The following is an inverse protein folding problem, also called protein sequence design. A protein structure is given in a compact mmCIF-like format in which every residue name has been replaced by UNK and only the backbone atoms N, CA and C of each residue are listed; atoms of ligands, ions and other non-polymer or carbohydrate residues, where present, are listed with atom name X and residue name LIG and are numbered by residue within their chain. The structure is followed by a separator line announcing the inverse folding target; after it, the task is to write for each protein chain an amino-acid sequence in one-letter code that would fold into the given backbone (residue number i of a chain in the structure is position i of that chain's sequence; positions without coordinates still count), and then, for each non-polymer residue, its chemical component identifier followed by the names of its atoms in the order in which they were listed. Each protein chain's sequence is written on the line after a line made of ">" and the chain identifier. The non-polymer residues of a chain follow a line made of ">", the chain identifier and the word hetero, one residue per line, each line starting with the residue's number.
data_IF_560345559254
#
_entry.id   IF_560345559254
#
_cell.length_a   1.000
_cell.length_b   1.000
_cell.length_c   1.000
_cell.angle_alpha   90.00
_cell.angle_beta   90.00
_cell.angle_gamma   90.00
#
_symmetry.space_group_name_H-M   'P 1'
#
loop_
_entity.id
_entity.type
_entity.pdbx_description
1 polymer ?
#
# COMPACT_ATOMS: atom_id res chain seq x y z
N UNK A 1 5.09 -3.03 11.49
CA UNK A 1 4.22 -2.65 10.45
C UNK A 1 5.07 -3.61 9.58
N UNK A 2 4.45 -3.70 8.13
CA UNK A 2 4.85 -3.93 7.29
C UNK A 2 3.89 -3.55 6.07
N UNK A 3 4.04 -2.77 4.62
CA UNK A 3 3.85 -2.55 4.27
C UNK A 3 4.18 -2.78 2.18
N UNK A 4 3.37 -3.04 1.55
CA UNK A 4 3.74 -3.30 0.28
C UNK A 4 2.96 -2.28 -0.97
N UNK A 5 4.32 -1.91 -1.46
CA UNK A 5 3.55 -0.73 -2.63
C UNK A 5 3.17 -1.12 -3.81
N UNK A 6 3.51 -2.21 -4.43
CA UNK A 6 3.30 -2.68 -5.72
C UNK A 6 3.74 -4.09 -5.98
N UNK A 7 3.29 -4.14 -6.70
CA UNK A 7 4.07 -5.60 -7.85
C UNK A 7 4.27 -6.06 -9.18
N UNK A 8 5.68 -5.39 -9.68
CA UNK A 8 5.95 -5.89 -10.92
C UNK A 8 7.47 -6.69 -11.01
N UNK A 9 7.05 -7.37 -12.24
CA UNK A 9 8.52 -8.20 -12.87
C UNK A 9 9.62 -7.59 -12.50
N UNK A 10 10.64 -7.67 -11.57
CA UNK A 10 12.06 -7.37 -10.87
C UNK A 10 12.87 -8.03 -10.78
N UNK A 11 14.73 -8.33 -10.89
CA UNK A 11 14.94 -9.24 -10.88
C UNK A 11 14.60 -10.84 -11.08
N UNK A 12 14.35 -11.34 -12.10
CA UNK A 12 14.16 -12.25 -12.94
C UNK A 12 14.97 -13.13 -12.95
N UNK A 13 16.32 -12.95 -12.82
CA UNK A 13 17.89 -13.60 -12.43
C UNK A 13 18.56 -14.75 -10.76
N UNK A 14 17.66 -14.26 -10.29
CA UNK A 14 17.60 -14.38 -8.62
C UNK A 14 16.75 -15.52 -8.55
N UNK A 15 15.02 -15.38 -9.14
CA UNK A 15 13.90 -15.96 -9.05
C UNK A 15 13.83 -17.18 -9.88
N UNK A 16 13.36 -18.15 -9.39
CA UNK A 16 13.05 -19.43 -10.57
C UNK A 16 11.90 -18.66 -11.51
N UNK A 17 10.74 -18.28 -11.39
CA UNK A 17 9.90 -17.48 -11.87
C UNK A 17 8.86 -16.30 -10.97
N UNK A 18 8.27 -15.95 -12.19
CA UNK A 18 7.64 -14.91 -11.44
C UNK A 18 6.44 -15.20 -10.43
N UNK A 19 6.19 -16.34 -10.21
CA UNK A 19 5.49 -17.07 -9.44
C UNK A 19 5.82 -16.93 -8.43
N UNK A 20 6.89 -17.75 -8.23
CA UNK A 20 8.07 -17.76 -6.90
C UNK A 20 8.42 -16.36 -6.36
N UNK A 21 8.75 -15.55 -7.17
CA UNK A 21 8.99 -14.03 -7.03
C UNK A 21 7.77 -13.75 -6.37
N UNK A 22 6.82 -13.53 -6.80
CA UNK A 22 5.37 -13.05 -6.13
C UNK A 22 5.14 -13.65 -4.95
N UNK A 23 5.17 -15.15 -4.41
CA UNK A 23 4.69 -15.53 -3.04
C UNK A 23 6.09 -15.64 -2.22
N UNK A 24 7.40 -15.18 -2.69
CA UNK A 24 8.50 -14.56 -1.70
C UNK A 24 8.55 -12.93 -1.40
N UNK A 25 7.45 -12.17 -2.26
CA UNK A 25 6.98 -10.68 -1.33
C UNK A 25 5.93 -11.24 -0.70
N UNK A 26 4.98 -11.61 -1.34
CA UNK A 26 4.01 -11.89 -0.11
C UNK A 26 4.12 -12.33 1.16
N UNK A 27 5.24 -13.33 1.53
CA UNK A 27 6.00 -13.43 3.19
C UNK A 27 5.95 -12.48 3.93
N UNK A 28 5.87 -11.00 3.03
CA UNK A 28 6.10 -9.84 4.49
C UNK A 28 4.80 -9.79 5.43
N UNK A 29 4.15 -10.22 4.70
CA UNK A 29 2.99 -10.37 5.99
C UNK A 29 2.74 -11.46 6.75
N UNK A 30 3.78 -12.34 6.99
CA UNK A 30 3.96 -13.79 7.90
C UNK A 30 3.70 -13.17 9.51
N UNK A 31 3.91 -12.48 9.97
CA UNK A 31 4.00 -11.75 11.11
C UNK A 31 2.87 -11.10 11.18
N UNK A 32 1.32 -11.19 10.23
CA UNK A 32 0.17 -10.30 10.62
C UNK A 32 -0.43 -10.57 11.64
N UNK A 33 -0.62 -12.13 11.62
CA UNK A 33 -1.46 -12.67 12.53
C UNK A 33 -0.92 -12.88 14.10
N UNK A 34 0.43 -12.09 14.73
CA UNK A 34 0.68 -11.79 15.59
C UNK A 34 1.00 -10.56 16.22
N UNK A 35 0.39 -9.67 15.61
CA UNK A 35 0.72 -7.84 15.69
C UNK A 35 0.73 -7.36 14.71
N UNK A 36 1.59 -7.88 13.75
CA UNK A 36 1.86 -6.93 12.69
C UNK A 36 0.39 -6.08 12.05
N UNK A 37 0.72 -4.82 12.07
CA UNK A 37 -0.14 -3.91 10.77
C UNK A 37 0.60 -3.96 9.51
N UNK A 38 -0.71 -4.33 8.78
CA UNK A 38 -0.47 -4.87 7.27
C UNK A 38 -0.92 -3.48 6.67
N UNK A 39 -0.32 -2.83 5.95
CA UNK A 39 -0.74 -1.51 4.75
C UNK A 39 -0.61 -2.16 3.39
N UNK A 40 -1.29 -2.18 2.82
CA UNK A 40 -1.35 -2.53 1.56
C UNK A 40 -2.02 -1.86 0.44
N UNK A 41 -1.40 -2.04 -1.16
CA UNK A 41 -1.84 -0.65 -1.85
C UNK A 41 -3.31 -1.93 -2.88
N UNK A 42 -4.16 -1.19 -2.45
CA UNK A 42 -5.74 -1.32 -3.29
C UNK A 42 -5.76 -1.60 -4.74
N UNK A 43 -4.62 -0.57 -5.26
CA UNK A 43 -4.95 -0.30 -6.87
C UNK A 43 -3.75 -0.95 -7.68
N UNK A 44 -3.34 -2.04 -6.62
CA UNK A 44 -1.98 -3.19 -7.06
C UNK A 44 -2.92 -4.34 -7.11
N UNK A 45 -3.22 -5.10 -7.82
CA UNK A 45 -4.29 -6.14 -8.11
C UNK A 45 -3.20 -7.72 -7.57
N UNK A 46 -2.04 -7.73 -7.54
CA UNK A 46 -1.42 -8.91 -7.15
C UNK A 46 -1.13 -8.41 -5.24
N UNK A 47 -0.96 -6.83 -4.99
CA UNK A 47 -0.63 -6.95 -3.65
C UNK A 47 -2.05 -6.41 -2.83
N UNK A 48 -2.96 -6.69 -3.57
CA UNK A 48 -4.56 -6.76 -3.32
C UNK A 48 -4.91 -7.88 -2.92
N UNK A 49 -4.75 -9.06 -3.41
CA UNK A 49 -4.81 -10.32 -3.72
C UNK A 49 -4.08 -10.91 -2.24
N UNK A 50 -3.32 -10.70 -2.01
CA UNK A 50 -2.39 -10.93 -1.02
C UNK A 50 -2.51 -10.55 0.74
N UNK A 51 -3.27 -8.99 -0.09
CA UNK A 51 -3.21 -8.32 1.74
C UNK A 51 -4.23 -9.15 2.55
N UNK A 52 -3.52 -9.33 4.15
CA UNK A 52 -4.37 -9.47 4.82
C UNK A 52 -5.63 -9.21 5.19
N UNK A 53 -6.80 -9.63 5.72
CA UNK A 53 -8.32 -8.96 6.57
C UNK A 53 -8.07 -8.91 7.59
N UNK A 54 -9.13 -7.76 8.16
CA UNK A 54 -9.24 -7.70 9.71
C UNK A 54 -8.56 -6.45 10.46
N UNK A 55 -9.04 -6.89 11.93
CA UNK A 55 -8.34 -5.89 12.47
C UNK A 55 -5.93 -5.64 12.44
N UNK A 56 -5.39 -4.40 12.27
CA UNK A 56 -4.68 -4.14 11.71
C UNK A 56 -4.42 -4.68 10.52
N UNK A 57 -5.23 -4.77 9.52
CA UNK A 57 -4.94 -4.39 8.49
C UNK A 57 -5.68 -2.87 7.58
N UNK A 58 -4.63 -2.70 6.51
CA UNK A 58 -4.95 -0.71 6.19
C UNK A 58 -4.52 -0.83 4.88
N UNK A 59 -5.57 0.03 4.21
CA UNK A 59 -5.02 -0.19 2.64
C UNK A 59 -4.87 1.66 2.24
N UNK A 60 -3.88 1.68 1.34
CA UNK A 60 -4.19 3.08 0.58
C UNK A 60 -4.06 2.98 -1.26
N UNK A 61 -5.07 3.88 -1.54
CA UNK A 61 -4.90 3.45 -2.98
C UNK A 61 -5.38 5.18 -4.06
N UNK A 62 -4.91 5.37 -4.87
CA UNK A 62 -5.74 6.45 -5.70
C UNK A 62 -6.97 6.50 -6.30
N UNK A 63 -7.31 5.06 -6.93
CA UNK A 63 -8.25 4.87 -8.08
C UNK A 63 -9.50 4.27 -7.43
N UNK A 64 -9.74 3.66 -6.65
CA UNK A 64 -10.49 3.20 -5.72
C UNK A 64 -10.45 3.00 -4.38
N UNK A 65 -11.86 2.80 -3.83
CA UNK A 65 -11.98 3.01 -2.06
C UNK A 65 -10.66 2.24 -1.65
N UNK A 66 -10.45 3.06 -0.63
CA UNK A 66 -9.18 2.70 0.82
C UNK A 66 -9.30 3.38 1.77
N UNK A 67 -8.12 3.04 2.73
CA UNK A 67 -8.69 3.67 3.77
C UNK A 67 -8.16 4.88 3.87
N UNK A 68 -6.98 4.93 3.56
CA UNK A 68 -5.86 6.07 2.98
C UNK A 68 -6.03 6.69 1.15
N UNK A 69 -6.57 7.67 0.89
CA UNK A 69 -6.90 8.11 -0.44
C UNK A 69 -6.90 9.29 -0.58
N UNK A 70 -7.28 10.34 -2.13
CA UNK A 70 -7.31 11.32 -1.99
C UNK A 70 -8.41 11.31 -2.52
N UNK A 71 -8.94 12.68 -2.03
CA UNK A 71 -10.22 13.14 -1.71
C UNK A 71 -10.36 14.51 -2.12
N UNK A 72 -10.74 14.98 -2.84
CA UNK A 72 -11.03 16.41 -3.15
C UNK A 72 -9.54 17.60 -2.79
N UNK A 73 -9.04 16.68 -4.37
CA UNK A 73 -7.22 17.10 -3.85
C UNK A 73 -6.79 17.15 -2.72
N UNK A 74 -7.28 16.68 -1.93
CA UNK A 74 -6.26 16.18 -0.07
C UNK A 74 -6.07 14.60 -0.01
N UNK A 75 -5.14 14.60 0.11
CA UNK A 75 -4.54 13.31 1.29
C UNK A 75 -5.95 13.12 2.90
N UNK A 76 -6.18 12.02 2.54
CA UNK A 76 -7.42 11.60 3.61
C UNK A 76 -6.79 10.38 4.21
N UNK A 77 -7.45 9.73 5.65
CA UNK A 77 -7.23 8.68 5.98
C UNK A 77 -8.15 7.84 7.07
N UNK A 78 -8.09 7.13 7.59
CA UNK A 78 -9.45 6.77 8.11
C UNK A 78 -10.20 7.66 8.85
N UNK A 79 -11.32 7.41 9.41
CA UNK A 79 -12.25 8.20 10.14
C UNK A 79 -12.83 10.08 9.60
N UNK A 80 -12.21 9.72 8.76
CA UNK A 80 -12.49 11.29 8.34
C UNK A 80 -11.26 12.21 8.33
N UNK A 81 -10.14 11.64 8.75
CA UNK A 81 -8.52 12.07 8.80
C UNK A 81 -7.94 13.23 8.18
N UNK A 82 -7.93 14.29 7.51
CA UNK A 82 -7.91 15.30 6.92
C UNK A 82 -6.20 15.55 7.22
N UNK A 83 -5.08 15.11 5.90
CA UNK A 83 -3.62 15.27 5.91
C UNK A 83 -3.06 16.58 5.54
N UNK A 84 -3.19 16.58 4.02
CA UNK A 84 -2.70 18.06 3.68
C UNK A 84 -3.42 18.02 2.02
N UNK A 85 -3.10 18.80 1.35
CA UNK A 85 -3.58 19.02 0.21
C UNK A 85 -2.49 18.63 -1.21
N UNK A 86 -2.96 18.12 -2.08
CA UNK A 86 -1.60 17.49 -3.11
C UNK A 86 -1.09 18.85 -3.39
N UNK A 87 -1.66 19.87 -3.57
CA UNK A 87 -0.73 21.05 -4.13
C UNK A 87 0.44 21.35 -3.18
N UNK A 88 0.01 21.12 -1.89
CA UNK A 88 0.94 21.31 -0.66
C UNK A 88 2.02 20.12 -0.58
N UNK A 89 2.21 19.43 -1.83
CA UNK A 89 3.45 17.95 -1.65
C UNK A 89 4.36 18.70 -2.47
N UNK A 90 5.96 18.74 -1.98
CA UNK A 90 6.90 18.93 -2.74
C UNK A 90 7.06 18.25 -4.21
N UNK A 91 6.22 16.82 -4.34
CA UNK A 91 6.08 16.24 -5.74
C UNK A 91 4.96 16.02 -5.67
N UNK A 92 4.14 15.94 -6.78
CA UNK A 92 3.16 15.72 -6.44
C UNK A 92 2.22 14.89 -7.69
N UNK A 93 3.41 14.08 -8.40
CA UNK A 93 2.99 12.92 -9.42
C UNK A 93 2.01 11.53 -8.76
N UNK A 94 1.02 11.02 -9.62
CA UNK A 94 0.30 10.09 -8.93
C UNK A 94 1.49 9.28 -8.12
N UNK A 95 2.44 8.64 -8.41
CA UNK A 95 3.04 7.84 -7.56
C UNK A 95 3.62 8.33 -6.23
N UNK A 96 3.54 9.83 -6.10
CA UNK A 96 4.21 10.57 -5.00
C UNK A 96 2.86 10.66 -4.05
N UNK A 97 2.08 10.86 -4.55
CA UNK A 97 0.71 10.73 -3.58
C UNK A 97 0.64 9.50 -3.29
N UNK A 98 0.57 8.29 -4.00
CA UNK A 98 0.24 7.20 -3.70
C UNK A 98 1.69 6.88 -2.28
N UNK A 99 2.89 7.49 -2.69
CA UNK A 99 3.75 7.03 -1.14
C UNK A 99 3.66 7.67 -0.70
N UNK A 100 3.03 9.53 -0.58
CA UNK A 100 2.81 9.91 0.67
C UNK A 100 1.46 9.23 1.59
N UNK A 101 0.59 8.44 0.62
CA UNK A 101 -0.80 7.66 1.53
C UNK A 101 -0.16 6.76 1.99
N UNK A 102 1.27 5.56 1.68
CA UNK A 102 1.61 4.56 2.23
C UNK A 102 2.14 5.01 3.21
N UNK A 103 2.98 6.05 3.28
CA UNK A 103 3.92 6.80 4.35
C UNK A 103 3.05 6.89 5.69
N UNK A 104 2.02 8.01 5.38
CA UNK A 104 0.82 8.12 6.42
C UNK A 104 0.56 7.00 7.19
N UNK A 105 0.02 5.60 6.42
CA UNK A 105 -0.65 4.69 6.87
C UNK A 105 0.23 3.71 7.72
N UNK A 106 1.32 3.91 7.41
CA UNK A 106 2.88 3.44 8.21
C UNK A 106 3.18 3.94 9.58
N UNK A 107 3.11 5.34 9.40
CA UNK A 107 3.06 5.85 10.71
C UNK A 107 2.84 6.05 11.97
#
# INVERSE_FOLDING_TARGET
>A
VATWLNFAPDHLDVHLDLEGYEMAKARVWANHHLGGLAVANADDPVVARHAPRGERSQTFGLSGPADWHVADGRLRGPDGLDLVGTDELVRDLPHDRANALAAAATA
#
